data_IF_257498766071
#
_entry.id   IF_257498766071
#
_cell.length_a   1.000
_cell.length_b   1.000
_cell.length_c   1.000
_cell.angle_alpha   90.00
_cell.angle_beta   90.00
_cell.angle_gamma   90.00
#
_symmetry.space_group_name_H-M   'P 1'
#
loop_
_entity.id
_entity.type
_entity.pdbx_description
1 polymer ?
#
# COMPACT_ATOMS: atom_id res chain seq x y z
N UNK A 1 30.30 -36.62 31.59
CA UNK A 1 28.67 -36.23 31.11
C UNK A 1 28.59 -35.17 32.16
N UNK A 2 28.54 -33.53 32.03
CA UNK A 2 27.62 -32.97 30.84
C UNK A 2 28.59 -31.93 30.49
N UNK A 3 28.81 -31.25 29.63
CA UNK A 3 29.59 -30.52 29.00
C UNK A 3 28.77 -28.94 29.43
N UNK A 4 29.72 -28.34 29.74
CA UNK A 4 29.60 -26.67 29.50
C UNK A 4 29.69 -26.38 28.27
N UNK A 5 28.58 -25.41 27.73
CA UNK A 5 28.25 -24.98 26.74
C UNK A 5 27.63 -23.91 27.08
N UNK A 6 27.78 -22.59 26.82
CA UNK A 6 27.40 -21.10 27.57
C UNK A 6 26.66 -20.49 26.21
N UNK A 7 25.54 -20.09 26.15
CA UNK A 7 24.25 -20.05 24.93
C UNK A 7 25.08 -17.98 24.54
N UNK A 8 26.11 -18.62 23.41
CA UNK A 8 27.01 -17.70 22.71
C UNK A 8 26.09 -17.77 21.01
N UNK A 9 24.78 -17.41 20.77
CA UNK A 9 24.18 -17.46 19.66
C UNK A 9 23.33 -16.76 20.16
N UNK A 10 22.29 -15.53 19.79
CA UNK A 10 22.79 -15.04 18.31
C UNK A 10 22.48 -13.23 19.04
N UNK A 11 23.84 -12.29 18.74
CA UNK A 11 24.17 -11.34 18.65
C UNK A 11 25.45 -11.33 17.20
N UNK A 12 24.64 -11.60 16.26
CA UNK A 12 25.08 -11.76 15.08
C UNK A 12 24.15 -10.98 14.05
N UNK A 13 24.78 -9.81 14.34
CA UNK A 13 24.77 -8.30 13.36
C UNK A 13 23.20 -8.33 12.37
N UNK A 14 22.65 -7.32 13.33
CA UNK A 14 22.24 -6.27 12.16
C UNK A 14 22.79 -5.30 11.78
N UNK A 15 23.14 -6.02 10.51
CA UNK A 15 24.42 -5.53 9.92
C UNK A 15 22.94 -4.35 8.97
N UNK A 16 22.94 -3.35 9.71
CA UNK A 16 22.21 -2.45 8.68
C UNK A 16 23.19 -1.70 7.55
N UNK A 17 22.36 -1.94 6.24
CA UNK A 17 22.94 -1.94 5.54
C UNK A 17 22.47 -0.01 5.59
N UNK A 18 23.72 0.42 5.79
CA UNK A 18 23.62 2.14 5.96
C UNK A 18 24.01 2.16 4.79
N UNK A 19 23.12 2.63 3.60
CA UNK A 19 23.37 3.18 2.47
C UNK A 19 24.44 4.72 2.43
N UNK A 20 25.64 4.02 2.09
CA UNK A 20 26.71 4.93 1.84
C UNK A 20 26.33 6.37 0.45
N UNK A 21 25.46 7.12 0.98
CA UNK A 21 25.72 8.10 0.02
C UNK A 21 26.84 8.66 -0.33
N UNK A 22 27.48 8.02 -1.38
CA UNK A 22 28.72 8.47 -1.84
C UNK A 22 28.73 10.24 -1.91
N UNK A 23 28.98 11.22 -1.30
CA UNK A 23 29.27 12.49 -1.57
C UNK A 23 29.66 12.83 -2.78
N UNK A 24 29.49 12.68 -3.90
CA UNK A 24 30.08 13.34 -5.16
C UNK A 24 30.22 14.73 -5.01
N UNK A 25 31.39 15.44 -4.79
CA UNK A 25 31.58 16.75 -5.04
C UNK A 25 31.94 17.17 -6.17
N UNK A 26 30.96 18.39 -6.63
CA UNK A 26 30.86 18.88 -7.92
C UNK A 26 31.31 20.16 -8.12
N UNK A 27 32.41 20.96 -8.86
CA UNK A 27 32.81 22.12 -8.95
C UNK A 27 32.27 22.83 -10.34
N UNK A 28 31.23 24.05 -9.57
CA UNK A 28 31.03 24.88 -10.43
C UNK A 28 31.60 26.13 -10.31
N UNK A 29 31.11 26.83 -11.53
CA UNK A 29 31.63 28.13 -11.99
C UNK A 29 30.26 28.79 -11.80
N UNK A 30 30.28 30.00 -10.71
CA UNK A 30 29.51 30.75 -10.67
C UNK A 30 29.85 32.39 -10.44
N UNK A 31 28.93 33.43 -11.14
CA UNK A 31 29.72 34.38 -11.58
C UNK A 31 31.12 34.26 -11.27
N UNK A 32 32.17 33.62 -12.18
CA UNK A 32 33.19 33.35 -12.56
C UNK A 32 34.17 33.06 -11.30
N UNK A 33 33.83 32.56 -10.42
CA UNK A 33 34.21 32.33 -9.22
C UNK A 33 34.03 30.38 -9.14
N UNK A 34 34.79 29.64 -8.83
CA UNK A 34 35.18 28.37 -8.51
C UNK A 34 34.43 27.97 -7.15
N UNK A 35 33.54 27.38 -7.34
CA UNK A 35 32.76 26.67 -5.89
C UNK A 35 32.46 24.94 -5.93
N UNK A 36 32.33 24.34 -4.39
CA UNK A 36 32.75 23.05 -4.42
C UNK A 36 31.28 23.08 -3.89
N UNK A 37 30.50 21.86 -4.53
CA UNK A 37 28.74 21.74 -3.84
C UNK A 37 28.83 19.90 -3.48
N UNK A 38 28.22 19.56 -2.67
CA UNK A 38 27.73 18.37 -3.19
C UNK A 38 26.26 18.00 -3.56
N UNK A 39 25.93 18.99 -4.48
CA UNK A 39 24.76 18.59 -5.56
C UNK A 39 25.39 19.70 -7.17
N UNK A 40 24.59 18.27 -8.05
CA UNK A 40 24.59 18.87 -8.87
C UNK A 40 24.82 20.85 -9.27
N UNK A 41 25.75 21.05 -10.06
CA UNK A 41 25.54 22.75 -10.79
C UNK A 41 24.27 23.16 -10.99
N UNK A 42 23.80 24.23 -10.77
CA UNK A 42 22.84 25.08 -11.38
C UNK A 42 22.81 24.90 -12.53
N UNK A 43 21.44 24.41 -13.56
CA UNK A 43 21.28 23.98 -14.71
C UNK A 43 22.56 23.11 -15.63
N UNK A 44 22.83 22.43 -14.47
CA UNK A 44 23.33 20.70 -15.40
C UNK A 44 22.34 19.86 -16.14
N UNK A 45 23.00 19.20 -16.91
CA UNK A 45 21.97 18.15 -17.76
C UNK A 45 21.18 17.34 -16.74
N UNK A 46 22.43 16.55 -15.72
CA UNK A 46 22.22 16.00 -14.64
C UNK A 46 20.93 16.27 -13.31
N UNK A 47 21.36 18.03 -12.97
CA UNK A 47 20.22 17.77 -12.04
C UNK A 47 18.90 18.70 -12.92
N UNK A 48 19.06 18.86 -14.01
CA UNK A 48 17.92 18.68 -15.41
C UNK A 48 16.90 17.37 -15.20
N UNK A 49 17.52 16.00 -15.35
CA UNK A 49 17.11 14.75 -15.55
C UNK A 49 16.48 14.81 -14.53
N UNK A 50 17.28 14.62 -12.94
CA UNK A 50 16.96 14.12 -11.59
C UNK A 50 15.79 15.17 -11.32
N UNK A 51 15.68 16.45 -11.95
CA UNK A 51 14.30 16.88 -11.33
C UNK A 51 13.48 16.79 -12.49
N UNK A 52 13.55 16.30 -13.35
CA UNK A 52 12.19 15.95 -14.80
C UNK A 52 12.06 14.31 -14.03
N UNK A 53 12.97 13.77 -13.36
CA UNK A 53 12.10 12.31 -13.04
C UNK A 53 11.72 12.78 -11.98
N UNK A 54 11.79 13.69 -10.84
CA UNK A 54 11.35 13.63 -9.75
C UNK A 54 9.86 14.22 -10.20
N UNK A 55 9.82 15.11 -11.05
CA UNK A 55 8.41 15.62 -11.18
C UNK A 55 7.60 14.47 -11.93
N UNK A 56 8.32 13.44 -12.84
CA UNK A 56 7.35 12.61 -13.73
C UNK A 56 6.57 11.56 -12.50
N UNK A 57 7.55 11.36 -11.27
CA UNK A 57 7.04 10.65 -10.19
C UNK A 57 5.79 11.27 -9.19
N UNK A 58 5.89 12.64 -9.05
CA UNK A 58 4.87 13.65 -8.60
C UNK A 58 3.77 13.63 -9.44
N UNK A 59 3.42 13.12 -10.60
CA UNK A 59 2.61 13.52 -11.82
C UNK A 59 2.35 12.13 -11.60
N UNK A 60 2.56 11.14 -11.87
CA UNK A 60 2.15 9.84 -11.55
C UNK A 60 1.55 9.33 -10.48
N UNK A 61 2.07 10.28 -9.04
CA UNK A 61 1.59 10.23 -7.94
C UNK A 61 0.05 11.06 -7.69
N UNK A 62 -0.02 11.91 -8.45
CA UNK A 62 -0.92 12.79 -8.36
C UNK A 62 -2.28 12.24 -9.26
N UNK A 63 -1.52 11.47 -10.25
CA UNK A 63 -2.43 11.07 -11.61
C UNK A 63 -3.11 9.61 -10.72
N UNK A 64 -2.53 8.53 -10.16
CA UNK A 64 -2.49 8.10 -9.11
C UNK A 64 -3.41 8.52 -7.85
N UNK A 65 -3.69 9.29 -7.40
CA UNK A 65 -4.64 9.82 -6.24
C UNK A 65 -5.86 10.20 -7.05
N UNK A 66 -5.86 10.80 -8.07
CA UNK A 66 -6.75 10.98 -8.54
C UNK A 66 -8.09 10.16 -9.16
N UNK A 67 -6.80 8.69 -9.54
CA UNK A 67 -7.80 7.34 -10.26
C UNK A 67 -8.38 7.08 -8.76
N UNK A 68 -7.53 6.94 -7.60
CA UNK A 68 -8.18 6.55 -6.45
C UNK A 68 -9.69 7.24 -6.08
N UNK A 69 -9.50 8.38 -6.09
CA UNK A 69 -10.86 9.35 -5.85
C UNK A 69 -11.46 9.16 -6.53
N UNK A 70 -11.83 9.02 -7.81
CA UNK A 70 -13.10 8.84 -8.89
C UNK A 70 -13.13 7.33 -8.37
N UNK A 71 -12.76 6.46 -8.54
CA UNK A 71 -13.16 4.93 -8.07
C UNK A 71 -13.72 5.41 -6.73
N UNK A 72 -13.31 5.90 -5.60
CA UNK A 72 -14.20 5.71 -4.37
C UNK A 72 -15.39 6.51 -4.62
N UNK A 73 -15.19 7.49 -5.61
CA UNK A 73 -16.60 8.43 -5.64
C UNK A 73 -17.53 7.58 -6.57
N UNK A 74 -16.90 6.44 -7.02
CA UNK A 74 -18.13 5.35 -7.86
C UNK A 74 -18.66 4.59 -7.26
N UNK A 75 -18.12 4.50 -5.65
CA UNK A 75 -18.40 3.69 -5.03
C UNK A 75 -20.41 3.61 -4.50
N UNK A 76 -21.24 2.50 -4.61
CA UNK A 76 -22.44 2.30 -4.11
C UNK A 76 -22.06 1.31 -2.91
N UNK A 77 -23.81 1.93 -2.26
CA UNK A 77 -24.46 1.04 -1.22
C UNK A 77 -24.53 -0.81 -1.90
N UNK A 78 -23.67 -1.53 -1.39
CA UNK A 78 -24.08 -3.24 -1.36
C UNK A 78 -25.67 -3.23 -2.00
N UNK A 79 -25.71 -4.53 -2.96
CA UNK A 79 -27.09 -4.78 -3.44
C UNK A 79 -27.35 -6.04 -3.83
N UNK A 80 -28.48 -6.51 -3.22
CA UNK A 80 -28.48 -8.45 -3.58
C UNK A 80 -28.61 -8.07 -5.36
N UNK A 81 -27.38 -8.85 -5.12
CA UNK A 81 -27.51 -9.84 -6.69
C UNK A 81 -25.76 -9.14 -7.26
N UNK A 82 -25.18 -8.52 -6.59
CA UNK A 82 -23.68 -8.19 -6.49
C UNK A 82 -23.15 -9.20 -6.43
N UNK A 83 -22.11 -9.44 -7.33
CA UNK A 83 -20.85 -10.38 -7.28
C UNK A 83 -20.08 -9.79 -5.75
N UNK A 84 -19.45 -10.96 -4.77
CA UNK A 84 -18.24 -10.67 -4.10
C UNK A 84 -17.56 -9.48 -4.52
N UNK A 85 -16.95 -9.49 -5.37
CA UNK A 85 -15.70 -8.29 -6.43
C UNK A 85 -16.33 -7.10 -6.23
N UNK A 86 -18.05 -7.23 -7.10
CA UNK A 86 -18.87 -5.85 -6.78
C UNK A 86 -18.99 -5.15 -5.64
N UNK A 87 -19.40 -5.91 -4.36
CA UNK A 87 -19.75 -5.77 -2.99
C UNK A 87 -18.41 -5.34 -2.00
N UNK A 88 -17.30 -6.01 -2.77
CA UNK A 88 -15.55 -5.00 -2.33
C UNK A 88 -15.21 -4.02 -2.74
N UNK A 89 -16.08 -3.49 -3.79
CA UNK A 89 -15.95 -2.09 -4.35
C UNK A 89 -16.88 -1.37 -3.95
N UNK A 90 -17.96 -1.79 -2.68
CA UNK A 90 -19.31 -0.91 -2.74
C UNK A 90 -18.86 0.34 -1.33
N UNK A 91 -19.54 0.72 -1.01
CA UNK A 91 -19.40 1.70 0.12
C UNK A 91 -18.86 0.91 1.38
N UNK A 92 -19.38 -0.73 1.35
CA UNK A 92 -18.78 -1.22 2.67
C UNK A 92 -17.53 -1.43 2.88
N UNK A 93 -16.77 -1.59 1.45
CA UNK A 93 -15.92 -2.15 1.28
C UNK A 93 -15.38 -3.90 1.83
N UNK A 94 -13.88 -3.90 2.25
CA UNK A 94 -13.79 -5.03 2.56
C UNK A 94 -14.21 -5.64 4.15
N UNK A 95 -14.92 -7.03 4.55
CA UNK A 95 -15.26 -7.33 5.70
C UNK A 95 -14.42 -6.99 5.97
N UNK A 96 -14.58 -7.15 7.77
CA UNK A 96 -13.29 -7.50 9.00
C UNK A 96 -13.35 -9.21 8.93
N UNK A 97 -14.47 -9.85 8.69
CA UNK A 97 -14.36 -11.47 8.81
C UNK A 97 -15.18 -11.68 7.79
N UNK A 98 -14.42 -13.03 7.07
CA UNK A 98 -15.78 -13.60 6.27
C UNK A 98 -15.36 -15.45 6.38
N UNK A 99 -16.64 -15.72 6.77
CA UNK A 99 -17.33 -17.06 7.37
C UNK A 99 -17.31 -18.06 6.39
N UNK A 100 -16.75 -19.06 5.50
CA UNK A 100 -17.18 -19.49 4.43
C UNK A 100 -17.49 -20.94 4.54
N UNK A 101 -18.55 -21.47 4.39
CA UNK A 101 -18.78 -22.87 4.37
C UNK A 101 -18.93 -22.97 2.66
N UNK A 102 -18.13 -24.21 2.05
CA UNK A 102 -18.04 -25.46 1.28
C UNK A 102 -19.18 -26.64 1.58
N UNK A 103 -19.93 -26.95 0.41
CA UNK A 103 -20.50 -28.67 0.85
C UNK A 103 -21.23 -28.76 -0.46
N UNK A 104 -21.57 -30.21 -0.87
CA UNK A 104 -22.26 -30.59 -1.73
C UNK A 104 -23.15 -30.04 -2.73
N UNK A 105 -24.15 -28.94 -2.16
CA UNK A 105 -25.04 -27.91 -2.71
C UNK A 105 -24.08 -26.40 -2.68
N UNK A 106 -22.93 -26.45 -2.55
CA UNK A 106 -22.03 -25.47 -3.26
C UNK A 106 -21.59 -24.51 -2.24
N UNK A 107 -21.35 -23.03 -2.33
CA UNK A 107 -20.21 -22.12 -1.61
C UNK A 107 -21.32 -21.14 -0.73
N UNK A 108 -21.03 -20.86 0.19
CA UNK A 108 -22.11 -19.92 1.31
C UNK A 108 -20.86 -18.95 2.61
N UNK A 109 -21.07 -17.89 1.73
CA UNK A 109 -20.05 -16.93 2.51
C UNK A 109 -20.98 -15.73 3.29
N UNK A 110 -20.74 -15.88 4.42
CA UNK A 110 -21.09 -14.09 5.51
C UNK A 110 -19.97 -13.45 5.42
N UNK A 111 -20.24 -12.46 5.32
CA UNK A 111 -19.02 -11.34 5.82
C UNK A 111 -19.78 -10.37 6.58
N UNK A 112 -18.69 -10.25 7.68
CA UNK A 112 -19.22 -9.54 8.76
C UNK A 112 -18.42 -8.31 9.01
N UNK A 113 -18.89 -7.20 9.27
CA UNK A 113 -18.98 -5.87 9.56
C UNK A 113 -19.05 -5.14 10.76
N UNK A 114 -17.75 -4.91 11.33
CA UNK A 114 -17.85 -4.83 13.24
C UNK A 114 -17.58 -3.16 12.82
N UNK A 115 -19.25 -2.59 13.26
CA UNK A 115 -19.51 -1.09 13.35
C UNK A 115 -18.94 -0.58 14.99
N UNK A 116 -18.92 0.49 15.19
CA UNK A 116 -18.65 1.17 16.05
C UNK A 116 -19.81 1.05 17.51
N UNK A 117 -19.67 0.24 18.39
CA UNK A 117 -20.23 0.50 19.93
C UNK A 117 -20.59 -1.42 19.44
N UNK A 118 -19.90 -1.94 19.23
CA UNK A 118 -20.20 -3.91 19.24
C UNK A 118 -21.60 -3.52 18.01
N UNK A 119 -22.08 -2.98 17.35
CA UNK A 119 -22.86 -3.09 16.41
C UNK A 119 -22.27 -4.09 14.96
N UNK A 120 -22.99 -5.01 14.53
CA UNK A 120 -22.84 -5.24 12.84
C UNK A 120 -23.58 -5.58 11.85
N UNK A 121 -22.86 -5.36 11.20
CA UNK A 121 -23.76 -5.75 9.47
C UNK A 121 -23.48 -6.87 8.98
N UNK A 122 -23.94 -7.37 8.67
CA UNK A 122 -23.87 -8.83 7.75
C UNK A 122 -24.29 -8.45 5.84
N UNK A 123 -23.31 -8.83 5.10
CA UNK A 123 -23.62 -9.36 3.49
C UNK A 123 -23.33 -10.86 3.60
N UNK A 124 -24.57 -11.67 3.05
CA UNK A 124 -24.76 -13.09 2.92
C UNK A 124 -24.47 -13.31 1.09
N UNK A 125 -23.82 -14.31 0.96
CA UNK A 125 -23.26 -15.15 -0.32
C UNK A 125 -23.91 -16.70 -0.50
N UNK A 126 -24.42 -16.65 -1.77
CA UNK A 126 -24.59 -18.17 -2.23
C UNK A 126 -23.78 -17.96 -3.35
N UNK A 127 -22.19 -18.97 -3.77
CA UNK A 127 -21.79 -19.10 -4.86
C UNK A 127 -21.66 -17.83 -5.75
N UNK A 128 -21.16 -16.73 -4.67
CA UNK A 128 -20.65 -15.79 -4.57
C UNK A 128 -21.34 -14.27 -5.00
N UNK A 129 -23.13 -14.88 -4.86
CA UNK A 129 -23.48 -13.59 -5.46
C UNK A 129 -24.28 -13.85 -4.22
N UNK A 130 -24.01 -12.16 -3.94
CA UNK A 130 -25.05 -11.54 -2.83
C UNK A 130 -26.64 -11.47 -2.57
N UNK A 131 -26.98 -12.42 -1.44
CA UNK A 131 -28.06 -12.95 -1.51
C UNK A 131 -29.21 -12.12 -0.28
N UNK A 132 -28.77 -12.06 0.63
CA UNK A 132 -29.30 -10.98 1.57
C UNK A 132 -27.88 -10.12 2.29
N UNK A 133 -28.72 -9.28 3.45
CA UNK A 133 -27.96 -8.17 3.96
C UNK A 133 -28.53 -8.04 5.17
N UNK A 134 -28.18 -7.61 6.49
CA UNK A 134 -28.65 -7.83 7.76
C UNK A 134 -27.74 -6.61 8.27
N UNK A 135 -28.36 -5.58 9.00
CA UNK A 135 -28.06 -4.77 9.84
C UNK A 135 -28.76 -4.52 11.34
#
# INVERSE_FOLDING_TARGET
>A
MKKLIILASVIVSLLALQSTNATEIYTCTVSGKTVYQGKPCAGSKELQDKVNAAKAKEIAREQAYRQQQADWAARVEPRIGMSSQQAEKSTWGYPDKVNKTTNVNGVSEQWVYHMYKGQSRYLYFTNGVLTSMQD
#
